data_IF_858171107948
#
_entry.id   IF_858171107948
#
_cell.length_a   1.000
_cell.length_b   1.000
_cell.length_c   1.000
_cell.angle_alpha   90.00
_cell.angle_beta   90.00
_cell.angle_gamma   90.00
#
_symmetry.space_group_name_H-M   'P 1'
#
loop_
_entity.id
_entity.type
_entity.pdbx_description
1 polymer ?
#
# COMPACT_ATOMS: atom_id res chain seq x y z
N UNK A 1 -4.03 -13.88 -13.75
CA UNK A 1 -2.37 -13.33 -13.19
C UNK A 1 -2.71 -12.06 -12.29
N UNK A 2 -3.83 -12.13 -11.34
CA UNK A 2 -3.86 -10.69 -10.69
C UNK A 2 -2.70 -10.03 -9.94
N UNK A 3 -1.63 -8.53 -10.49
CA UNK A 3 -0.83 -8.66 -10.20
C UNK A 3 -1.27 -7.18 -9.44
N UNK A 4 -0.56 -7.09 -8.32
CA UNK A 4 -1.13 -6.04 -7.16
C UNK A 4 0.18 -4.67 -7.73
N UNK A 5 0.11 -3.61 -8.43
CA UNK A 5 1.01 -2.56 -8.03
C UNK A 5 1.07 -1.56 -7.03
N UNK A 6 2.42 -1.48 -5.90
CA UNK A 6 1.95 -1.01 -4.41
C UNK A 6 2.85 0.29 -5.12
N UNK A 7 2.60 1.08 -4.61
CA UNK A 7 2.79 2.79 -4.83
C UNK A 7 3.15 3.09 -3.06
N UNK A 8 4.67 3.22 -2.19
CA UNK A 8 4.81 4.45 -1.38
C UNK A 8 4.65 5.66 -1.84
N UNK A 9 3.16 6.23 -0.52
CA UNK A 9 3.07 8.05 -1.31
C UNK A 9 2.99 8.50 0.06
N UNK A 10 3.77 9.40 0.26
CA UNK A 10 3.76 10.02 1.67
C UNK A 10 5.51 10.28 2.35
N UNK A 11 5.50 10.96 3.55
CA UNK A 11 6.30 10.78 4.50
C UNK A 11 6.48 12.53 5.22
N UNK A 12 6.19 12.29 6.18
CA UNK A 12 6.20 13.53 6.87
C UNK A 12 7.33 14.70 6.48
N UNK A 13 6.44 16.15 5.96
CA UNK A 13 7.27 17.08 5.60
C UNK A 13 8.78 17.24 4.90
N UNK A 14 8.74 16.87 3.73
CA UNK A 14 9.36 16.99 2.41
C UNK A 14 10.65 16.35 2.78
N UNK A 15 11.15 15.61 3.52
CA UNK A 15 12.13 14.73 3.97
C UNK A 15 12.00 13.42 3.31
N UNK A 16 11.77 13.96 1.78
CA UNK A 16 11.96 12.56 0.71
C UNK A 16 11.91 13.35 -0.68
N UNK A 17 13.22 13.51 -0.80
CA UNK A 17 13.49 14.55 -1.97
C UNK A 17 12.79 14.09 -3.41
N UNK A 18 12.61 14.74 -4.05
CA UNK A 18 11.65 14.75 -5.47
C UNK A 18 11.91 13.36 -6.58
N UNK A 19 13.14 12.07 -5.84
CA UNK A 19 13.70 11.26 -6.60
C UNK A 19 13.16 10.01 -6.13
N UNK A 20 12.79 9.88 -4.52
CA UNK A 20 12.84 8.73 -4.35
C UNK A 20 10.95 8.21 -4.56
N UNK A 21 10.97 7.09 -5.25
CA UNK A 21 9.55 6.66 -5.46
C UNK A 21 9.93 5.22 -4.72
N UNK A 22 9.01 4.56 -3.65
CA UNK A 22 9.41 3.54 -3.39
C UNK A 22 7.98 2.74 -4.16
N UNK A 23 8.25 1.97 -5.18
CA UNK A 23 7.55 1.24 -5.62
C UNK A 23 7.59 -0.52 -5.51
N UNK A 24 6.87 -1.46 -5.37
CA UNK A 24 6.30 -2.72 -5.45
C UNK A 24 5.20 -3.52 -6.15
N UNK A 25 5.66 -4.56 -6.57
CA UNK A 25 4.85 -5.13 -7.74
C UNK A 25 4.54 -6.58 -6.82
N UNK A 26 3.35 -7.22 -6.22
CA UNK A 26 3.06 -8.76 -5.70
C UNK A 26 2.03 -9.17 -6.63
N UNK A 27 2.23 -10.69 -7.02
CA UNK A 27 1.20 -11.09 -7.42
C UNK A 27 0.15 -11.97 -6.02
N UNK A 28 -1.04 -11.60 -6.73
CA UNK A 28 -2.12 -11.64 -5.70
C UNK A 28 -2.48 -13.55 -5.23
N UNK A 29 -1.56 -14.01 -6.21
CA UNK A 29 -1.28 -15.65 -5.49
C UNK A 29 -0.36 -15.88 -4.53
N UNK A 30 0.91 -14.78 -4.56
CA UNK A 30 1.83 -14.71 -3.52
C UNK A 30 1.81 -14.21 -2.52
N UNK A 31 0.10 -13.98 -2.21
CA UNK A 31 0.10 -13.41 -1.02
C UNK A 31 -0.58 -14.89 -0.48
N UNK A 32 -0.45 -14.70 1.06
CA UNK A 32 -1.56 -16.01 1.72
C UNK A 32 -2.73 -15.19 2.03
N UNK A 33 -3.43 -16.60 1.76
CA UNK A 33 -5.12 -16.26 1.79
C UNK A 33 -5.71 -15.11 2.60
N UNK A 34 -4.88 -15.21 3.71
CA UNK A 34 -5.48 -13.95 4.71
C UNK A 34 -5.22 -12.35 4.36
N UNK A 35 -4.33 -12.24 3.66
CA UNK A 35 -3.20 -11.00 2.64
C UNK A 35 -4.80 -10.91 1.57
N UNK A 36 -4.87 -11.87 1.10
CA UNK A 36 -5.75 -11.94 -0.35
C UNK A 36 -7.04 -11.28 0.31
N UNK A 37 -7.32 -12.08 1.15
CA UNK A 37 -9.20 -11.58 1.82
C UNK A 37 -9.37 -9.85 2.10
N UNK A 38 -7.54 -9.76 2.77
CA UNK A 38 -7.45 -8.05 3.27
C UNK A 38 -7.69 -7.10 2.34
N UNK A 39 -6.58 -7.68 1.09
CA UNK A 39 -6.69 -6.78 -0.16
C UNK A 39 -8.44 -6.88 -1.00
N UNK A 40 -8.64 -7.65 -1.03
CA UNK A 40 -10.00 -7.62 -1.66
C UNK A 40 -11.17 -6.97 -0.49
N UNK A 41 -11.35 -7.35 0.26
CA UNK A 41 -11.71 -5.89 1.23
C UNK A 41 -11.69 -4.48 1.14
N UNK A 42 -10.26 -4.55 1.26
CA UNK A 42 -9.60 -2.39 0.95
C UNK A 42 -10.17 -2.37 -0.14
N UNK A 43 -10.14 -3.17 -1.66
CA UNK A 43 -10.97 -2.54 -3.06
C UNK A 43 -12.68 -2.39 -2.43
N UNK A 44 -13.16 -3.67 -1.75
CA UNK A 44 -14.37 -3.87 -1.75
C UNK A 44 -14.85 -2.41 -0.87
N UNK A 45 -14.34 -1.98 0.19
CA UNK A 45 -14.61 -0.95 1.13
C UNK A 45 -13.25 -0.14 1.37
N UNK A 46 -12.76 0.90 0.45
CA UNK A 46 -11.67 1.49 0.51
C UNK A 46 -12.04 2.76 2.11
N UNK A 47 -13.16 2.99 2.26
CA UNK A 47 -13.70 3.56 3.10
C UNK A 47 -13.90 3.37 4.45
N UNK A 48 -14.15 2.32 4.23
CA UNK A 48 -13.94 0.79 5.88
C UNK A 48 -12.57 0.83 6.80
N UNK A 49 -11.77 1.32 5.73
CA UNK A 49 -9.87 1.28 6.46
C UNK A 49 -10.48 2.47 7.67
N UNK A 50 -10.02 1.25 8.87
CA UNK A 50 -9.96 2.35 10.40
C UNK A 50 -9.09 3.71 9.62
N UNK A 51 -9.40 4.94 10.33
CA UNK A 51 -8.71 5.67 10.52
C UNK A 51 -7.31 5.56 11.41
N UNK A 52 -6.09 6.01 11.30
CA UNK A 52 -4.79 5.10 12.19
C UNK A 52 -5.07 6.21 13.65
N UNK A 53 -5.01 5.17 14.28
CA UNK A 53 -5.75 5.07 15.86
C UNK A 53 -4.97 6.65 16.16
N UNK A 54 -5.56 7.41 17.30
CA UNK A 54 -4.57 8.74 17.37
C UNK A 54 -3.48 8.29 18.06
N UNK A 55 -2.26 8.73 17.52
CA UNK A 55 -1.12 8.28 17.71
C UNK A 55 -0.17 7.64 17.25
N UNK A 56 -0.85 7.18 16.02
CA UNK A 56 0.07 6.50 15.20
C UNK A 56 -0.05 6.79 14.01
N UNK A 57 0.08 8.19 13.89
CA UNK A 57 0.33 9.19 12.60
C UNK A 57 1.13 8.32 11.50
N UNK A 58 0.45 7.63 10.43
CA UNK A 58 1.14 6.91 9.35
C UNK A 58 1.94 7.70 8.80
N UNK A 59 3.09 7.70 8.59
CA UNK A 59 4.27 8.77 8.03
C UNK A 59 4.07 8.54 6.37
N UNK A 60 3.33 7.38 5.82
CA UNK A 60 3.27 7.04 4.26
C UNK A 60 1.81 6.70 4.22
N UNK A 61 1.10 7.02 2.87
CA UNK A 61 0.30 6.52 2.05
C UNK A 61 0.74 5.07 1.21
N UNK A 62 -0.06 4.44 0.82
CA UNK A 62 0.13 3.36 -0.09
C UNK A 62 -0.96 3.49 -1.15
N UNK A 63 -0.81 3.67 -2.52
CA UNK A 63 -1.54 3.55 -3.43
C UNK A 63 -1.39 2.01 -4.44
N UNK A 64 -2.36 1.71 -4.18
CA UNK A 64 -2.36 -0.43 -4.46
C UNK A 64 -3.55 -0.07 -5.54
N UNK A 65 -3.10 -0.56 -6.87
CA UNK A 65 -3.31 -0.76 -7.68
C UNK A 65 -3.44 -1.93 -8.89
N UNK A 66 -4.78 -2.67 -8.96
CA UNK A 66 -5.14 -3.84 -9.39
C UNK A 66 -5.93 -3.67 -10.74
N UNK A 67 -5.12 -3.74 -11.81
CA UNK A 67 -5.59 -3.97 -13.37
C UNK A 67 -6.01 -2.47 -13.28
N UNK A 68 -7.69 -2.26 -13.42
CA UNK A 68 -8.24 -0.82 -14.11
C UNK A 68 -8.18 -0.23 -12.50
N UNK A 69 -8.12 -0.86 -11.50
CA UNK A 69 -8.98 -0.77 -9.74
C UNK A 69 -7.80 0.15 -9.16
N UNK A 70 -7.48 1.79 -8.73
CA UNK A 70 -6.46 2.36 -7.56
C UNK A 70 -7.75 2.35 -6.62
N UNK A 71 -6.98 2.31 -5.51
CA UNK A 71 -7.18 2.25 -3.72
C UNK A 71 -6.14 3.28 -3.41
N UNK A 72 -6.19 4.41 -2.86
CA UNK A 72 -5.02 4.78 -1.80
C UNK A 72 -5.81 4.33 -0.41
N UNK A 73 -4.41 3.52 0.31
CA UNK A 73 -4.99 3.25 1.71
C UNK A 73 -4.12 3.29 2.80
N UNK A 74 -3.90 4.12 3.97
CA UNK A 74 -2.38 4.34 4.86
C UNK A 74 -1.91 3.18 5.39
N UNK A 75 -0.77 3.05 5.41
CA UNK A 75 0.32 2.24 6.22
C UNK A 75 0.24 1.19 6.78
N UNK A 76 -0.65 1.37 7.95
CA UNK A 76 -1.06 0.48 9.30
C UNK A 76 -2.32 -0.65 8.16
N UNK A 77 -3.31 0.00 7.61
CA UNK A 77 -4.32 -1.16 6.27
C UNK A 77 -3.68 -1.86 5.70
N UNK A 78 -2.43 -1.52 4.88
CA UNK A 78 -1.75 -3.03 4.04
C UNK A 78 -0.95 -3.56 5.14
N UNK A 79 -1.34 -5.07 4.47
CA UNK A 79 -0.46 -6.18 4.77
C UNK A 79 0.91 -5.37 5.21
N UNK A 80 1.86 -6.20 6.28
CA UNK A 80 3.43 -6.08 6.18
C UNK A 80 3.85 -7.35 4.69
N UNK A 81 3.29 -8.03 4.49
CA UNK A 81 3.88 -8.60 2.61
C UNK A 81 4.18 -8.16 1.73
N UNK A 82 2.95 -6.82 1.76
CA UNK A 82 2.49 -6.26 0.90
C UNK A 82 4.02 -4.84 0.99
N UNK A 83 3.44 -4.40 1.95
CA UNK A 83 4.83 -3.59 2.51
C UNK A 83 6.11 -3.42 2.26
N UNK A 84 6.74 -4.98 2.54
CA UNK A 84 7.56 -5.54 2.36
C UNK A 84 8.50 -6.20 0.97
N UNK A 85 7.29 -5.93 -0.07
CA UNK A 85 7.17 -5.90 -1.59
C UNK A 85 7.23 -4.85 -2.07
N UNK A 86 7.05 -3.51 -1.18
CA UNK A 86 7.77 -2.39 -1.47
C UNK A 86 9.26 -1.94 -1.92
N UNK A 87 9.67 -1.87 -2.70
CA UNK A 87 11.35 -1.29 -2.61
C UNK A 87 11.43 -0.09 -2.96
N UNK A 88 12.12 0.63 -2.17
CA UNK A 88 12.93 1.78 -2.15
C UNK A 88 13.51 2.22 -3.46
N UNK A 89 13.43 2.85 -4.65
CA UNK A 89 13.75 2.73 -5.94
C UNK A 89 14.25 4.26 -6.00
N UNK A 90 15.44 4.34 -6.05
CA UNK A 90 16.07 5.79 -6.42
C UNK A 90 16.53 5.83 -8.00
N UNK A 91 15.40 6.63 -8.51
CA UNK A 91 15.36 7.58 -9.88
C UNK A 91 16.67 8.34 -9.76
#
# INVERSE_FOLDING_TARGET
>A
MDRLKIERVGGFAGFGGPHLKSRGEVALSDLSPADQKTVEQLFADPKKVAPAHPGQADAFSYRITRGAQTIEVPEHAVPSTIRNSVKDVLE
#
